data_IF_006171320392
#
_entry.id   IF_006171320392
#
_cell.length_a   1.000
_cell.length_b   1.000
_cell.length_c   1.000
_cell.angle_alpha   90.00
_cell.angle_beta   90.00
_cell.angle_gamma   90.00
#
_symmetry.space_group_name_H-M   'P 1'
#
loop_
_entity.id
_entity.type
_entity.pdbx_description
1 polymer ?
#
# COMPACT_ATOMS: atom_id res chain seq x y z
N UNK A 1 9.66 2.51 3.00
CA UNK A 1 11.09 3.14 2.64
C UNK A 1 11.19 3.21 1.10
N UNK A 2 11.98 4.34 0.85
CA UNK A 2 12.66 4.40 -0.77
C UNK A 2 13.20 3.64 -1.13
N UNK A 3 13.50 2.98 -2.10
CA UNK A 3 14.56 2.30 -2.24
C UNK A 3 15.49 2.88 -3.93
N UNK A 4 16.60 2.98 -3.76
CA UNK A 4 17.33 3.33 -4.85
C UNK A 4 18.44 2.46 -5.08
N UNK A 5 18.13 2.13 -6.68
CA UNK A 5 19.75 1.64 -7.19
C UNK A 5 20.22 2.15 -8.39
N UNK A 6 20.82 1.46 -9.13
CA UNK A 6 21.60 2.22 -10.49
C UNK A 6 21.94 1.07 -11.19
N UNK A 7 21.95 0.66 -12.20
CA UNK A 7 22.38 -0.19 -13.69
C UNK A 7 22.93 0.54 -14.85
N UNK A 8 24.10 0.65 -14.83
CA UNK A 8 24.69 1.50 -16.52
C UNK A 8 24.40 2.74 -16.61
N UNK A 9 22.89 3.16 -17.67
CA UNK A 9 22.74 4.27 -17.93
C UNK A 9 21.27 4.32 -17.18
N UNK A 10 20.96 3.82 -16.04
CA UNK A 10 19.38 3.85 -15.18
C UNK A 10 19.86 4.00 -13.73
N UNK A 11 18.91 4.37 -13.57
CA UNK A 11 18.26 4.99 -12.31
C UNK A 11 17.37 4.59 -11.57
N UNK A 12 16.94 3.69 -10.62
CA UNK A 12 15.39 3.71 -9.92
C UNK A 12 15.39 4.07 -8.67
N UNK A 13 13.98 4.89 -8.20
CA UNK A 13 13.78 5.51 -7.11
C UNK A 13 12.14 4.58 -6.97
N UNK A 14 12.08 3.61 -5.89
CA UNK A 14 10.77 2.51 -5.99
C UNK A 14 10.69 2.87 -4.46
N UNK A 15 9.54 2.70 -3.90
CA UNK A 15 8.64 2.56 -2.94
C UNK A 15 7.24 1.16 -3.51
N UNK A 16 7.78 0.07 -2.72
CA UNK A 16 7.14 -1.13 -2.95
C UNK A 16 7.35 -2.50 -2.33
N UNK A 17 7.13 -3.54 -3.04
CA UNK A 17 7.32 -4.69 -2.87
C UNK A 17 7.00 -5.74 -3.97
N UNK A 18 7.58 -6.80 -4.48
CA UNK A 18 7.25 -7.34 -6.24
C UNK A 18 7.16 -8.66 -5.39
N UNK A 19 5.92 -9.31 -5.48
CA UNK A 19 5.74 -10.46 -4.84
C UNK A 19 6.09 -11.84 -6.08
N UNK A 20 6.11 -11.35 -7.03
CA UNK A 20 6.92 -12.56 -8.46
C UNK A 20 7.82 -12.27 -8.73
N UNK A 21 8.95 -11.83 -7.57
CA UNK A 21 10.52 -11.83 -8.05
C UNK A 21 11.26 -12.74 -8.36
N UNK A 22 10.81 -14.12 -7.63
CA UNK A 22 11.31 -15.56 -8.11
C UNK A 22 11.48 -15.40 -9.55
N UNK A 23 9.99 -15.79 -9.95
CA UNK A 23 9.71 -15.76 -12.01
C UNK A 23 10.31 -14.80 -12.91
N UNK A 24 10.23 -13.39 -12.19
CA UNK A 24 11.38 -12.64 -12.82
C UNK A 24 13.01 -12.71 -13.03
N UNK A 25 13.27 -13.48 -11.85
CA UNK A 25 14.81 -13.90 -11.75
C UNK A 25 14.90 -14.71 -12.84
N UNK A 26 13.89 -15.56 -12.25
CA UNK A 26 14.19 -17.27 -13.85
C UNK A 26 13.75 -16.68 -15.13
N UNK A 27 13.11 -15.56 -15.63
CA UNK A 27 12.80 -15.00 -16.51
C UNK A 27 14.43 -14.44 -17.15
N UNK A 28 14.81 -13.43 -16.03
CA UNK A 28 15.76 -12.71 -16.49
C UNK A 28 17.27 -13.37 -16.53
N UNK A 29 17.38 -14.38 -16.05
CA UNK A 29 19.07 -14.95 -16.30
C UNK A 29 18.79 -16.30 -17.82
N UNK A 30 17.62 -16.30 -18.13
CA UNK A 30 17.49 -17.20 -19.49
C UNK A 30 17.53 -15.63 -20.72
N UNK A 31 17.31 -14.49 -19.89
CA UNK A 31 18.18 -13.29 -20.99
C UNK A 31 19.72 -12.53 -20.94
N UNK A 32 20.20 -14.08 -20.21
CA UNK A 32 21.56 -13.50 -19.95
C UNK A 32 21.92 -12.48 -18.83
N UNK A 33 20.46 -12.12 -18.01
CA UNK A 33 20.70 -11.24 -16.83
C UNK A 33 21.77 -11.87 -15.78
N UNK A 34 22.52 -11.26 -15.12
CA UNK A 34 22.75 -11.88 -13.90
C UNK A 34 22.05 -10.90 -12.64
N UNK A 35 21.96 -11.48 -11.59
CA UNK A 35 21.14 -11.07 -10.51
C UNK A 35 22.09 -10.90 -9.35
N UNK A 36 22.81 -9.67 -8.70
CA UNK A 36 23.85 -9.66 -8.07
C UNK A 36 23.40 -9.52 -6.55
N UNK A 37 22.31 -9.13 -6.43
CA UNK A 37 21.74 -8.50 -4.74
C UNK A 37 20.22 -9.77 -4.66
N UNK A 38 19.71 -9.77 -3.27
CA UNK A 38 18.58 -10.21 -3.38
C UNK A 38 17.80 -8.92 -2.99
N UNK A 39 17.55 -7.90 -3.74
CA UNK A 39 16.56 -6.88 -3.64
C UNK A 39 15.66 -6.82 -4.65
N UNK A 40 14.55 -7.03 -4.50
CA UNK A 40 12.99 -6.65 -5.58
C UNK A 40 13.53 -5.27 -6.56
N UNK A 41 13.96 -4.37 -6.21
CA UNK A 41 14.71 -3.34 -6.75
C UNK A 41 15.61 -3.76 -8.10
N UNK A 42 16.58 -4.36 -7.92
CA UNK A 42 17.56 -4.77 -8.67
C UNK A 42 16.57 -5.68 -9.64
N UNK A 43 15.68 -6.33 -9.13
CA UNK A 43 15.09 -6.92 -10.63
C UNK A 43 14.07 -6.84 -11.35
N UNK A 44 13.44 -5.38 -10.42
CA UNK A 44 12.47 -4.46 -10.86
C UNK A 44 13.09 -3.78 -12.31
N UNK A 45 14.15 -2.90 -12.05
CA UNK A 45 15.44 -2.71 -12.56
C UNK A 45 15.31 -3.48 -14.13
N UNK A 46 16.13 -4.53 -14.06
CA UNK A 46 16.45 -5.18 -14.91
C UNK A 46 15.38 -6.10 -15.58
N UNK A 47 14.16 -6.18 -15.16
CA UNK A 47 13.02 -6.55 -15.66
C UNK A 47 12.50 -5.57 -16.58
N UNK A 48 12.65 -3.89 -16.39
CA UNK A 48 12.02 -2.54 -17.30
C UNK A 48 13.51 -2.34 -18.54
N UNK A 49 14.54 -2.75 -18.06
CA UNK A 49 15.76 -3.06 -19.06
C UNK A 49 15.28 -3.99 -20.10
N UNK A 50 14.89 -5.49 -19.59
CA UNK A 50 14.37 -6.25 -20.71
C UNK A 50 13.12 -5.98 -21.33
N UNK A 51 12.12 -5.37 -20.77
CA UNK A 51 10.48 -5.41 -21.14
C UNK A 51 10.42 -4.03 -21.65
N UNK A 52 11.11 -2.71 -21.64
CA UNK A 52 11.05 -1.73 -21.28
C UNK A 52 9.71 -1.08 -20.62
N UNK A 53 8.96 -0.13 -21.02
CA UNK A 53 7.43 0.50 -20.70
C UNK A 53 6.40 -1.07 -20.41
N UNK A 54 6.28 -1.80 -20.82
CA UNK A 54 5.84 -2.96 -20.84
C UNK A 54 6.02 -3.85 -19.76
N UNK A 55 6.79 -3.56 -19.12
CA UNK A 55 7.38 -4.24 -17.42
C UNK A 55 6.09 -4.14 -16.61
N UNK A 56 5.19 -2.99 -16.84
CA UNK A 56 4.06 -3.38 -15.55
C UNK A 56 3.12 -4.57 -16.09
N UNK A 57 2.97 -5.30 -16.85
CA UNK A 57 2.32 -6.05 -17.27
C UNK A 57 2.80 -7.54 -16.57
N UNK A 58 3.95 -7.32 -16.18
CA UNK A 58 4.45 -8.64 -15.90
C UNK A 58 4.76 -8.62 -14.48
N UNK A 59 4.46 -7.59 -13.70
CA UNK A 59 4.41 -7.42 -12.24
C UNK A 59 3.40 -7.73 -11.41
N UNK A 60 3.50 -8.49 -10.34
CA UNK A 60 2.76 -8.49 -9.22
C UNK A 60 3.17 -8.47 -7.91
N UNK A 61 2.87 -7.18 -7.74
CA UNK A 61 2.92 -6.51 -6.32
C UNK A 61 2.36 -4.96 -6.44
N UNK A 62 2.63 -4.25 -5.45
CA UNK A 62 2.71 -3.15 -4.67
C UNK A 62 3.72 -2.06 -5.02
N UNK A 63 3.52 -1.11 -5.88
CA UNK A 63 4.44 -0.63 -6.27
C UNK A 63 4.09 0.70 -6.60
N UNK A 64 5.01 1.55 -6.59
CA UNK A 64 5.23 3.16 -7.08
C UNK A 64 6.57 3.12 -7.75
N UNK A 65 6.63 3.27 -8.76
CA UNK A 65 8.56 3.52 -8.93
C UNK A 65 8.39 4.74 -10.23
N UNK A 66 9.77 5.43 -10.29
CA UNK A 66 10.49 6.27 -11.20
C UNK A 66 11.72 5.47 -11.73
N UNK A 67 11.64 5.25 -13.06
CA UNK A 67 13.03 4.79 -13.79
C UNK A 67 13.77 6.23 -14.50
N UNK A 68 14.76 6.52 -14.73
CA UNK A 68 15.62 7.60 -15.11
C UNK A 68 16.18 6.52 -16.33
N UNK A 69 16.01 6.79 -17.62
CA UNK A 69 17.18 6.10 -18.52
C UNK A 69 18.24 7.83 -19.05
N UNK A 70 19.34 7.64 -18.58
CA UNK A 70 20.37 9.06 -19.36
C UNK A 70 20.54 9.18 -20.48
N UNK A 71 20.56 8.07 -21.19
CA UNK A 71 20.40 7.87 -22.41
C UNK A 71 19.57 8.19 -23.05
N UNK A 72 18.04 8.01 -23.11
CA UNK A 72 17.51 8.37 -23.68
C UNK A 72 16.86 9.94 -23.12
N UNK A 73 17.36 10.28 -21.97
CA UNK A 73 16.72 11.54 -21.22
C UNK A 73 15.05 11.23 -21.04
N UNK A 74 14.98 10.45 -20.63
CA UNK A 74 13.39 10.09 -20.59
C UNK A 74 13.49 9.39 -18.92
N UNK A 75 12.57 10.03 -18.04
CA UNK A 75 11.68 9.66 -16.91
C UNK A 75 10.70 8.34 -17.09
N UNK A 76 10.30 7.00 -16.63
CA UNK A 76 9.46 6.17 -16.68
C UNK A 76 8.99 6.28 -15.25
N UNK A 77 7.66 6.75 -14.62
CA UNK A 77 6.82 6.03 -13.70
C UNK A 77 5.91 5.30 -13.83
N UNK A 78 5.85 4.86 -12.97
CA UNK A 78 4.54 3.49 -12.58
C UNK A 78 4.13 3.51 -11.41
N UNK A 79 2.68 3.07 -11.23
CA UNK A 79 1.87 3.06 -10.04
C UNK A 79 1.42 1.77 -10.15
N UNK A 80 1.15 1.05 -9.24
CA UNK A 80 0.85 -0.03 -9.04
C UNK A 80 -1.01 -0.50 -9.22
N UNK A 81 -1.76 -1.74 -9.15
CA UNK A 81 -3.12 -1.92 -10.23
C UNK A 81 -4.37 -0.84 -10.04
N UNK A 82 -4.03 -1.18 -7.61
CA UNK A 82 -4.85 -0.81 -7.70
C UNK A 82 -4.62 0.63 -6.85
N UNK A 83 -3.31 1.11 -6.83
CA UNK A 83 -2.69 2.17 -6.09
C UNK A 83 -2.66 1.89 -4.74
N UNK A 84 -1.81 1.28 -4.33
CA UNK A 84 -1.45 0.92 -2.87
C UNK A 84 -0.48 1.91 -2.40
N UNK A 85 0.32 1.73 -3.18
CA UNK A 85 1.64 2.78 -3.29
C UNK A 85 1.45 4.00 -4.19
N UNK A 86 1.43 5.29 -3.33
CA UNK A 86 1.01 6.81 -3.64
C UNK A 86 2.04 6.98 -4.40
N UNK A 87 1.93 8.03 -5.84
CA UNK A 87 2.46 8.45 -6.31
C UNK A 87 2.13 9.60 -6.68
N UNK A 88 2.82 10.98 -6.23
CA UNK A 88 2.56 12.36 -6.41
C UNK A 88 3.07 13.08 -7.31
N UNK A 89 2.38 13.88 -8.54
CA UNK A 89 3.66 14.50 -9.14
C UNK A 89 3.12 16.05 -9.64
N UNK A 90 4.16 16.92 -10.05
CA UNK A 90 3.28 18.54 -10.76
C UNK A 90 4.75 18.79 -11.30
N UNK A 91 4.64 19.74 -12.30
CA UNK A 91 5.57 20.05 -13.29
C UNK A 91 5.66 21.73 -13.31
N UNK A 92 7.06 21.96 -12.89
CA UNK A 92 7.45 23.23 -12.28
C UNK A 92 8.68 23.66 -13.09
N UNK A 93 8.16 24.77 -14.03
CA UNK A 93 9.34 25.18 -15.24
C UNK A 93 9.65 24.05 -15.98
N UNK A 94 8.93 22.97 -16.66
CA UNK A 94 9.14 22.23 -17.71
C UNK A 94 10.03 20.89 -16.70
N UNK A 95 10.06 21.18 -15.22
CA UNK A 95 10.64 20.01 -14.13
C UNK A 95 9.68 19.37 -13.65
N UNK A 96 9.81 18.03 -14.01
CA UNK A 96 9.24 16.93 -13.54
C UNK A 96 9.56 16.37 -12.00
N UNK A 97 8.76 16.99 -10.83
CA UNK A 97 8.87 16.75 -9.51
C UNK A 97 7.58 15.41 -8.85
N UNK A 98 8.43 14.96 -8.58
CA UNK A 98 7.40 13.62 -8.13
C UNK A 98 7.59 12.98 -6.42
N UNK A 99 7.03 12.25 -6.04
CA UNK A 99 7.33 11.67 -4.71
C UNK A 99 6.00 11.30 -4.21
N UNK A 100 6.21 10.35 -3.00
CA UNK A 100 5.56 9.45 -2.59
C UNK A 100 4.29 10.10 -1.67
N UNK A 101 4.17 11.31 -0.89
CA UNK A 101 3.72 12.17 -0.14
C UNK A 101 4.05 13.40 -0.63
N UNK A 102 2.68 14.19 -0.24
CA UNK A 102 2.55 15.67 -0.91
C UNK A 102 3.77 16.65 -0.38
N UNK A 103 3.18 16.73 1.02
CA UNK A 103 4.71 17.26 1.96
C UNK A 103 5.74 17.25 1.22
N UNK A 104 6.53 16.48 0.72
CA UNK A 104 8.18 16.22 -0.21
C UNK A 104 8.13 16.74 -1.10
N UNK A 105 6.70 16.95 -2.08
CA UNK A 105 6.64 18.07 -3.09
C UNK A 105 6.56 19.74 -2.71
N UNK A 106 5.90 19.49 -1.61
CA UNK A 106 6.31 21.49 -1.50
C UNK A 106 7.65 21.75 -0.33
N UNK A 107 8.98 21.09 -0.70
CA UNK A 107 10.35 21.42 -0.32
C UNK A 107 10.85 21.57 -1.44
N UNK A 108 10.56 21.68 -2.78
CA UNK A 108 11.19 22.20 -4.27
C UNK A 108 10.83 23.31 -4.18
N UNK A 109 11.40 24.25 -4.57
CA UNK A 109 11.17 25.30 -4.99
C UNK A 109 10.44 25.88 -6.12
N UNK A 110 9.35 26.60 -5.80
CA UNK A 110 7.83 26.61 -7.20
C UNK A 110 6.99 25.99 -6.74
N UNK A 111 6.61 25.35 -6.03
CA UNK A 111 5.80 24.50 -5.71
C UNK A 111 5.17 24.89 -4.38
N UNK A 112 3.89 25.20 -4.79
CA UNK A 112 2.92 26.22 -3.55
C UNK A 112 1.81 25.31 -3.09
N UNK A 113 1.55 25.72 -1.83
CA UNK A 113 0.16 24.94 -1.08
C UNK A 113 -0.72 25.73 -1.22
N UNK A 114 -1.59 25.32 -2.22
CA UNK A 114 -2.69 26.82 -2.72
C UNK A 114 -3.72 25.45 -3.33
N UNK A 115 -4.83 25.85 -2.47
CA UNK A 115 -6.07 25.34 -2.58
C UNK A 115 -6.85 26.36 -4.16
N UNK A 116 -7.47 25.48 -4.93
CA UNK A 116 -8.47 26.20 -5.70
C UNK A 116 -9.62 25.84 -5.60
N UNK A 117 -10.83 26.22 -6.16
CA UNK A 117 -11.93 25.79 -6.42
C UNK A 117 -11.97 24.17 -6.06
N UNK A 118 -11.88 23.91 -7.58
CA UNK A 118 -11.43 22.24 -7.15
C UNK A 118 -11.20 21.52 -6.00
N UNK A 119 -10.15 21.77 -5.72
CA UNK A 119 -9.57 21.39 -4.40
C UNK A 119 -10.49 21.67 -3.25
N UNK A 120 -11.20 22.99 -2.77
CA UNK A 120 -12.32 23.30 -2.09
C UNK A 120 -13.65 22.08 -2.63
N UNK A 121 -13.82 22.10 -3.33
CA UNK A 121 -15.04 21.26 -4.15
C UNK A 121 -14.65 19.60 -3.76
N UNK A 122 -13.17 19.22 -3.92
CA UNK A 122 -12.72 17.94 -3.34
C UNK A 122 -13.08 17.17 -1.98
N UNK A 123 -12.73 18.17 -1.08
CA UNK A 123 -12.45 18.31 0.25
C UNK A 123 -13.66 18.69 1.04
N UNK A 124 -14.53 19.55 0.42
CA UNK A 124 -15.92 19.61 1.19
C UNK A 124 -17.22 18.46 0.26
N UNK A 125 -16.88 18.41 -1.05
CA UNK A 125 -17.59 17.37 -1.05
C UNK A 125 -17.97 16.23 -1.57
N UNK A 126 -16.63 15.31 -1.41
CA UNK A 126 -16.34 13.94 -1.04
C UNK A 126 -15.66 13.50 0.18
N UNK A 127 -15.68 14.44 1.26
CA UNK A 127 -14.90 14.53 2.32
C UNK A 127 -13.55 13.75 2.37
N UNK A 128 -13.44 12.58 3.36
CA UNK A 128 -11.92 12.20 3.25
C UNK A 128 -11.17 11.46 2.20
N UNK A 129 -12.20 11.06 0.64
CA UNK A 129 -11.43 10.57 -0.22
C UNK A 129 -11.68 11.50 -0.84
N UNK A 130 -10.80 11.35 -2.30
CA UNK A 130 -10.54 12.47 -3.57
C UNK A 130 -10.87 11.83 -4.49
N UNK A 131 -11.16 12.25 -5.76
CA UNK A 131 -11.21 11.63 -7.20
C UNK A 131 -9.87 11.24 -7.67
N UNK A 132 -9.51 9.86 -8.36
CA UNK A 132 -8.40 9.73 -8.14
C UNK A 132 -7.73 10.43 -9.50
N UNK A 133 -6.38 10.40 -9.35
CA UNK A 133 -5.92 11.64 -10.07
C UNK A 133 -5.78 13.06 -9.77
N UNK A 134 -6.02 13.35 -9.23
CA UNK A 134 -6.43 14.73 -8.43
C UNK A 134 -6.00 14.69 -7.31
N UNK A 135 -5.46 15.91 -6.38
CA UNK A 135 -5.30 16.35 -4.97
C UNK A 135 -6.51 17.31 -4.39
N UNK A 136 -6.39 17.84 -3.47
CA UNK A 136 -7.20 19.07 -3.07
C UNK A 136 -6.12 20.52 -3.36
N UNK A 137 -4.67 20.04 -3.87
CA UNK A 137 -3.76 21.10 -4.04
C UNK A 137 -3.77 21.82 -5.51
N UNK A 138 -3.79 22.51 -5.77
CA UNK A 138 -3.44 23.33 -7.47
C UNK A 138 -2.30 22.56 -8.22
N UNK A 139 -2.60 22.08 -8.84
CA UNK A 139 -0.99 21.95 -9.91
C UNK A 139 -0.53 20.77 -9.52
N UNK A 140 -1.26 19.84 -8.17
CA UNK A 140 -0.43 19.01 -7.32
C UNK A 140 -1.37 17.56 -7.61
N UNK A 141 -0.88 17.02 -8.72
CA UNK A 141 -1.41 15.31 -9.37
C UNK A 141 -0.64 14.11 -8.59
N UNK A 142 -2.06 13.24 -8.57
CA UNK A 142 -2.02 11.79 -8.08
C UNK A 142 -1.77 11.05 -9.51
N UNK A 143 -0.63 9.75 -9.40
CA UNK A 143 -0.73 8.73 -10.61
C UNK A 143 -1.70 8.13 -10.59
N UNK A 144 -2.57 7.91 -10.92
CA UNK A 144 -3.95 7.00 -11.17
C UNK A 144 -3.55 5.46 -11.32
N UNK A 145 -4.11 4.83 -10.22
CA UNK A 145 -4.00 3.38 -10.44
C UNK A 145 -3.87 2.92 -11.97
N UNK A 146 -2.69 1.95 -12.02
CA UNK A 146 -3.02 0.93 -12.55
C UNK A 146 -2.47 2.29 -14.46
N UNK A 147 -2.16 2.81 -13.94
CA UNK A 147 -1.23 4.10 -15.01
C UNK A 147 0.26 3.70 -14.67
N UNK A 148 0.85 4.37 -16.07
CA UNK A 148 2.20 4.37 -16.34
C UNK A 148 2.29 5.90 -16.17
N UNK A 149 3.47 6.89 -16.50
CA UNK A 149 3.45 7.80 -17.31
C UNK A 149 5.32 8.06 -17.51
N UNK A 150 5.57 8.77 -19.13
CA UNK A 150 6.56 8.99 -19.71
C UNK A 150 6.74 10.16 -19.52
N UNK A 151 8.42 10.85 -19.15
CA UNK A 151 8.45 12.45 -19.25
C UNK A 151 9.61 12.05 -19.69
N UNK A 152 9.84 13.20 -20.80
CA UNK A 152 10.86 13.44 -21.78
C UNK A 152 10.60 14.84 -22.35
N UNK A 153 11.54 15.12 -23.35
CA UNK A 153 11.40 16.76 -24.10
C UNK A 153 10.58 17.16 -24.37
N UNK A 154 9.26 15.94 -24.72
CA UNK A 154 7.88 15.82 -25.49
C UNK A 154 6.77 16.20 -24.57
N UNK A 155 7.31 16.46 -23.31
CA UNK A 155 6.36 16.85 -21.72
C UNK A 155 5.76 15.18 -20.98
N UNK A 156 4.83 15.20 -20.07
CA UNK A 156 4.07 14.16 -19.58
C UNK A 156 3.11 13.58 -20.50
N UNK A 157 3.46 11.97 -20.74
CA UNK A 157 2.56 11.17 -21.05
C UNK A 157 2.27 10.10 -20.52
N UNK A 158 0.78 10.74 -20.07
CA UNK A 158 0.00 9.13 -19.02
C UNK A 158 -0.98 8.22 -19.64
N UNK A 159 -0.62 7.03 -19.29
CA UNK A 159 -1.04 5.93 -20.15
C UNK A 159 -1.29 5.03 -19.26
N UNK A 160 -3.10 4.43 -19.23
CA UNK A 160 -3.67 3.18 -18.34
C UNK A 160 -2.93 1.29 -18.94
N UNK A 161 -2.17 1.03 -18.02
CA UNK A 161 -2.06 -0.30 -18.76
C UNK A 161 -2.57 -1.24 -18.17
N UNK A 162 -3.35 -1.41 -17.12
CA UNK A 162 -4.39 -2.22 -16.74
C UNK A 162 -5.59 -1.67 -15.99
N UNK A 163 -7.02 -2.34 -16.88
CA UNK A 163 -8.30 -2.10 -16.38
C UNK A 163 -9.30 -3.37 -15.80
N UNK A 164 -9.69 -3.22 -14.57
CA UNK A 164 -10.86 -4.45 -13.96
C UNK A 164 -11.79 -4.34 -15.44
N UNK A 165 -11.90 -5.23 -15.27
CA UNK A 165 -13.10 -6.28 -16.44
C UNK A 165 -13.83 -7.21 -16.06
N UNK A 166 -15.50 -6.25 -16.21
CA UNK A 166 -16.62 -7.09 -15.84
C UNK A 166 -16.61 -8.49 -16.61
N UNK A 167 -17.04 -9.88 -16.06
CA UNK A 167 -16.93 -11.19 -17.07
C UNK A 167 -18.17 -11.56 -16.52
N UNK A 168 -19.03 -12.23 -17.74
CA UNK A 168 -19.97 -13.40 -16.87
C UNK A 168 -19.77 -14.25 -16.38
N UNK A 169 -19.78 -15.38 -15.18
CA UNK A 169 -19.73 -15.90 -14.26
C UNK A 169 -20.08 -16.97 -14.43
N UNK A 170 -19.43 -18.56 -14.88
CA UNK A 170 -19.58 -19.18 -15.08
C UNK A 170 -19.96 -20.69 -13.82
N UNK A 171 -18.71 -20.31 -13.07
CA UNK A 171 -18.65 -21.26 -12.08
C UNK A 171 -19.18 -21.56 -11.55
N UNK A 172 -19.77 -23.08 -10.73
CA UNK A 172 -20.61 -23.53 -9.75
C UNK A 172 -20.21 -22.33 -8.47
N UNK A 173 -21.62 -22.43 -7.41
CA UNK A 173 -21.42 -21.75 -5.80
C UNK A 173 -19.52 -22.51 -5.46
N UNK A 174 -19.94 -24.08 -5.52
CA UNK A 174 -18.49 -24.76 -4.82
C UNK A 174 -17.48 -24.66 -5.36
N UNK A 175 -17.28 -24.53 -6.62
CA UNK A 175 -16.16 -24.40 -7.73
C UNK A 175 -15.63 -22.98 -7.26
N UNK A 176 -16.60 -21.84 -7.10
CA UNK A 176 -16.34 -20.57 -6.62
C UNK A 176 -15.61 -20.77 -5.47
N UNK A 177 -16.51 -20.99 -4.62
CA UNK A 177 -15.73 -20.61 -3.00
C UNK A 177 -14.16 -21.85 -3.15
N UNK A 178 -14.19 -22.43 -3.87
CA UNK A 178 -12.65 -23.60 -3.84
C UNK A 178 -11.67 -22.80 -4.63
N UNK A 179 -11.68 -21.48 -5.78
CA UNK A 179 -11.08 -20.86 -6.42
C UNK A 179 -10.94 -19.85 -5.35
N UNK A 180 -12.01 -18.89 -4.74
CA UNK A 180 -11.83 -17.91 -4.07
C UNK A 180 -10.64 -18.43 -3.04
N UNK A 181 -11.06 -19.69 -2.04
CA UNK A 181 -10.02 -19.77 -1.16
C UNK A 181 -8.70 -20.08 -1.49
N UNK A 182 -8.21 -21.06 -2.94
CA UNK A 182 -7.03 -20.85 -2.90
C UNK A 182 -6.48 -19.17 -3.78
N UNK A 183 -7.05 -18.77 -4.31
CA UNK A 183 -6.52 -17.30 -4.58
C UNK A 183 -6.65 -16.18 -3.51
N UNK A 184 -6.80 -16.62 -2.46
CA UNK A 184 -7.12 -15.72 -0.78
C UNK A 184 -5.76 -16.06 -0.41
N UNK A 185 -5.75 -17.53 -0.53
CA UNK A 185 -4.25 -18.22 0.46
C UNK A 185 -3.37 -17.84 -0.54
N UNK A 186 -2.89 -18.09 -1.88
CA UNK A 186 -1.98 -17.36 -2.72
C UNK A 186 -1.55 -16.57 -2.24
N UNK A 187 -2.49 -15.03 -2.53
CA UNK A 187 -2.22 -13.90 -2.20
C UNK A 187 -1.55 -13.73 -1.19
N UNK A 188 -2.26 -14.11 -0.20
CA UNK A 188 -1.63 -14.28 1.50
C UNK A 188 -0.12 -14.32 1.63
N UNK A 189 0.25 -15.73 1.56
CA UNK A 189 0.94 -15.92 1.53
C UNK A 189 2.39 -15.75 0.19
N UNK A 190 1.80 -15.33 -0.38
CA UNK A 190 3.25 -14.31 -1.92
C UNK A 190 3.54 -13.05 -0.40
N UNK A 191 2.60 -12.50 0.43
CA UNK A 191 3.26 -11.16 0.62
C UNK A 191 3.93 -11.81 2.05
N UNK A 192 3.89 -12.34 2.76
CA UNK A 192 4.51 -13.06 4.02
C UNK A 192 5.76 -13.49 3.77
N UNK A 193 6.57 -12.88 2.33
CA UNK A 193 8.16 -13.25 2.12
C UNK A 193 8.34 -11.47 3.01
N UNK A 194 9.13 -11.30 3.60
CA UNK A 194 10.19 -10.49 4.87
C UNK A 194 11.25 -11.00 4.76
N UNK A 195 12.07 -9.88 5.41
CA UNK A 195 13.48 -9.86 6.07
C UNK A 195 12.83 -9.05 7.25
N UNK A 196 12.16 -8.47 7.79
CA UNK A 196 11.91 -8.08 8.95
C UNK A 196 10.68 -9.07 9.68
N UNK A 197 10.58 -8.55 10.99
CA UNK A 197 9.40 -9.09 11.55
C UNK A 197 8.13 -8.72 10.84
N UNK A 198 7.13 -9.72 10.61
CA UNK A 198 6.04 -9.51 9.97
C UNK A 198 4.60 -9.83 11.17
N UNK A 199 3.58 -8.76 11.46
CA UNK A 199 2.47 -8.99 11.50
C UNK A 199 1.42 -8.84 10.94
N UNK A 200 0.25 -9.03 12.13
CA UNK A 200 -1.22 -8.85 10.97
C UNK A 200 -2.01 -7.82 11.62
N UNK A 201 -3.00 -7.00 11.26
CA UNK A 201 -4.15 -6.06 12.60
C UNK A 201 -5.30 -7.06 12.00
N UNK A 202 -5.54 -7.46 13.36
CA UNK A 202 -7.28 -8.33 13.67
C UNK A 202 -7.94 -7.03 14.35
N UNK A 203 -8.95 -6.99 13.43
CA UNK A 203 -10.11 -6.06 14.09
C UNK A 203 -11.39 -6.55 14.03
N UNK A 204 -11.13 -8.41 14.53
CA UNK A 204 -12.73 -8.57 14.73
C UNK A 204 -13.67 -8.87 13.32
N UNK A 205 -13.03 -8.31 12.46
CA UNK A 205 -14.10 -8.97 11.19
C UNK A 205 -13.40 -9.40 10.27
N UNK A 206 -14.71 -9.81 9.17
CA UNK A 206 -13.61 -11.32 8.46
C UNK A 206 -12.72 -10.83 7.57
N UNK A 207 -12.62 -10.22 6.84
CA UNK A 207 -11.32 -10.03 5.93
C UNK A 207 -10.14 -10.10 6.99
N UNK A 208 -9.74 -8.74 8.13
CA UNK A 208 -8.33 -9.43 9.06
C UNK A 208 -8.67 -10.93 9.26
N UNK A 209 -9.44 -11.78 10.29
CA UNK A 209 -9.06 -12.81 10.19
C UNK A 209 -9.04 -13.73 8.83
N UNK A 210 -9.51 -13.65 8.05
CA UNK A 210 -9.49 -14.50 6.79
C UNK A 210 -7.75 -14.11 6.65
N UNK A 211 -7.31 -13.04 6.39
CA UNK A 211 -5.87 -12.75 6.67
C UNK A 211 -5.23 -13.71 7.58
N UNK A 212 -5.26 -13.36 8.85
CA UNK A 212 -4.80 -14.04 10.07
C UNK A 212 -4.68 -15.48 10.08
N UNK A 213 -5.70 -16.16 9.48
CA UNK A 213 -5.68 -17.59 9.22
C UNK A 213 -4.78 -17.88 8.55
N UNK A 214 -4.40 -17.20 7.27
CA UNK A 214 -3.80 -17.62 6.52
C UNK A 214 -2.46 -17.60 6.51
N UNK A 215 -2.22 -16.46 6.94
CA UNK A 215 -0.48 -15.99 7.72
C UNK A 215 -0.38 -16.81 8.70
N UNK A 216 -1.07 -17.04 9.58
CA UNK A 216 -1.13 -18.11 10.74
C UNK A 216 -0.75 -19.48 10.47
N UNK A 217 -1.56 -19.81 9.88
CA UNK A 217 -1.14 -21.61 8.87
C UNK A 217 0.00 -21.18 8.35
N UNK A 218 -0.01 -20.45 7.55
CA UNK A 218 1.55 -20.64 7.18
C UNK A 218 2.78 -20.40 7.94
N UNK A 219 2.61 -19.97 8.91
CA UNK A 219 3.38 -19.87 10.00
C UNK A 219 4.02 -21.31 10.56
N UNK A 220 2.46 -21.87 11.10
CA UNK A 220 2.84 -23.10 11.15
C UNK A 220 3.50 -24.12 10.83
N UNK A 221 2.82 -24.13 9.17
CA UNK A 221 2.90 -25.31 8.46
C UNK A 221 4.53 -25.28 8.34
N UNK A 222 5.56 -23.83 8.50
CA UNK A 222 7.00 -23.64 7.89
C UNK A 222 7.72 -23.72 9.25
N UNK A 223 6.87 -24.29 10.41
CA UNK A 223 8.05 -24.43 11.48
C UNK A 223 8.27 -22.93 12.17
N UNK A 224 7.95 -21.26 11.78
CA UNK A 224 8.22 -20.21 12.08
C UNK A 224 7.36 -20.15 13.64
N UNK A 225 7.97 -19.02 14.02
CA UNK A 225 6.86 -18.58 16.10
C UNK A 225 5.44 -18.49 15.42
N UNK A 226 4.91 -18.35 16.62
CA UNK A 226 3.43 -17.60 16.27
C UNK A 226 3.66 -16.43 15.73
N UNK A 227 2.34 -15.85 14.49
CA UNK A 227 2.23 -14.91 14.28
C UNK A 227 1.80 -13.81 15.18
N UNK A 228 2.48 -12.80 15.22
CA UNK A 228 2.17 -11.05 16.21
C UNK A 228 1.26 -10.96 15.21
N UNK A 229 0.15 -10.60 16.10
CA UNK A 229 -0.87 -9.85 15.60
C UNK A 229 -1.24 -8.75 16.75
N UNK A 230 -2.00 -7.36 16.58
CA UNK A 230 -2.29 -6.34 16.77
C UNK A 230 -3.89 -5.89 16.93
N UNK A 231 -4.22 -5.70 17.87
CA UNK A 231 -5.49 -5.41 17.55
C UNK A 231 -5.90 -3.85 18.43
N UNK A 232 -6.72 -3.16 17.85
CA UNK A 232 -6.72 -1.47 18.88
C UNK A 232 -8.21 -1.93 19.32
N UNK A 233 -8.41 -1.09 20.74
CA UNK A 233 -9.74 -0.66 21.64
C UNK A 233 -9.44 0.42 22.55
N UNK A 234 -10.56 0.84 23.01
CA UNK A 234 -10.41 2.13 23.76
C UNK A 234 -10.80 2.26 25.57
N UNK A 235 -10.78 2.90 26.15
CA UNK A 235 -10.58 3.02 27.56
C UNK A 235 -12.00 3.12 27.78
N UNK A 236 -12.45 2.30 28.43
CA UNK A 236 -13.77 1.95 29.07
C UNK A 236 -14.87 1.29 27.59
N UNK A 237 -14.14 1.39 26.31
CA UNK A 237 -14.99 0.61 25.66
C UNK A 237 -16.01 -0.33 25.58
N UNK A 238 -15.43 -1.33 26.37
CA UNK A 238 -16.62 -2.18 27.18
C UNK A 238 -18.16 -1.68 27.95
N UNK A 239 -17.64 -0.70 28.69
CA UNK A 239 -19.07 -0.01 29.37
C UNK A 239 -19.93 1.14 28.51
N UNK A 240 -19.01 1.42 27.28
CA UNK A 240 -19.73 2.46 26.47
C UNK A 240 -20.28 2.04 25.21
N UNK A 241 -20.12 0.37 24.69
CA UNK A 241 -20.56 -0.03 23.69
C UNK A 241 -21.98 -0.63 24.02
N UNK A 242 -22.78 0.30 22.73
CA UNK A 242 -24.15 -0.19 22.74
C UNK A 242 -24.59 -1.03 21.73
N UNK A 243 -25.18 -1.89 21.30
CA UNK A 243 -25.56 -3.12 20.56
C UNK A 243 -26.39 -2.40 19.64
N UNK A 244 -26.19 -2.35 18.18
CA UNK A 244 -27.29 -2.02 16.99
C UNK A 244 -27.19 -3.35 16.15
N UNK A 245 -28.09 -3.05 15.54
CA UNK A 245 -28.44 -4.38 14.28
C UNK A 245 -27.36 -4.21 13.44
N UNK A 246 -26.39 -3.43 13.35
CA UNK A 246 -25.26 -2.97 12.49
C UNK A 246 -23.79 -3.84 13.27
N UNK A 247 -24.01 -3.57 14.22
CA UNK A 247 -22.92 -3.81 15.10
C UNK A 247 -23.29 -4.97 16.66
N UNK A 248 -23.55 -6.08 16.50
CA UNK A 248 -25.00 -6.80 17.22
C UNK A 248 -23.65 -7.44 18.48
N UNK A 249 -22.26 -7.44 18.22
CA UNK A 249 -21.47 -7.58 18.90
C UNK A 249 -20.38 -6.80 19.00
N UNK A 250 -18.92 -6.59 20.72
CA UNK A 250 -18.12 -5.78 20.17
C UNK A 250 -16.91 -6.62 19.12
N UNK A 251 -15.94 -5.45 18.92
CA UNK A 251 -14.99 -6.63 18.03
C UNK A 251 -14.17 -7.42 19.10
N UNK A 252 -14.02 -7.43 20.21
CA UNK A 252 -13.68 -8.13 21.00
C UNK A 252 -13.67 -9.20 20.94
N UNK A 253 -15.03 -9.25 21.03
CA UNK A 253 -15.38 -11.00 20.89
C UNK A 253 -14.84 -11.50 19.91
N UNK A 254 -14.86 -11.05 18.69
CA UNK A 254 -14.34 -11.92 17.39
C UNK A 254 -12.82 -11.86 17.42
N UNK A 255 -12.30 -11.00 17.92
CA UNK A 255 -10.60 -10.91 17.79
C UNK A 255 -10.27 -12.31 19.53
N UNK A 256 -11.04 -11.97 20.59
CA UNK A 256 -10.83 -13.35 21.64
C UNK A 256 -11.04 -14.65 20.83
N UNK A 257 -12.55 -14.98 20.03
CA UNK A 257 -12.67 -15.70 19.03
C UNK A 257 -11.58 -16.60 18.34
N UNK A 258 -10.55 -15.87 17.46
CA UNK A 258 -9.77 -16.05 16.99
C UNK A 258 -8.78 -16.43 16.90
N UNK A 259 -8.11 -15.70 18.12
CA UNK A 259 -6.65 -15.34 18.77
C UNK A 259 -6.88 -17.14 19.92
N UNK A 260 -7.58 -17.43 20.32
CA UNK A 260 -7.86 -18.72 21.31
C UNK A 260 -8.12 -19.79 19.84
N UNK A 261 -8.03 -20.10 18.55
CA UNK A 261 -7.84 -20.69 18.03
C UNK A 261 -7.01 -20.94 16.74
N UNK A 262 -6.11 -20.04 16.83
CA UNK A 262 -5.27 -19.98 16.14
C UNK A 262 -3.80 -19.52 16.85
N UNK A 263 -2.62 -20.07 15.53
CA UNK A 263 -1.42 -20.01 16.29
C UNK A 263 -0.49 -18.46 16.19
N UNK A 264 -0.90 -17.50 17.05
CA UNK A 264 -0.74 -16.59 16.94
C UNK A 264 -0.65 -15.69 18.42
N UNK A 265 0.66 -14.81 18.38
CA UNK A 265 0.86 -14.29 19.74
C UNK A 265 0.21 -12.70 19.77
N UNK A 266 -0.64 -12.37 20.78
CA UNK A 266 -1.34 -11.48 20.24
C UNK A 266 -1.51 -10.38 21.50
N UNK A 267 -1.32 -9.00 20.83
CA UNK A 267 -1.31 -7.52 20.99
C UNK A 267 -1.99 -7.05 21.50
N UNK A 268 -2.80 -6.24 22.16
CA UNK A 268 -3.57 -5.66 22.43
C UNK A 268 -3.76 -3.61 22.72
N UNK A 269 -3.68 -3.16 21.75
CA UNK A 269 -3.11 -1.89 22.19
C UNK A 269 -4.50 -0.69 22.60
N UNK A 270 -4.49 -0.60 23.86
CA UNK A 270 -5.47 0.49 24.27
C UNK A 270 -4.95 1.70 24.19
N UNK A 271 -6.00 2.81 23.57
CA UNK A 271 -6.32 3.93 23.25
C UNK A 271 -6.65 4.95 23.86
N UNK A 272 -6.84 6.05 24.85
CA UNK A 272 -7.76 6.56 25.42
C UNK A 272 -7.96 8.61 24.71
N UNK A 273 -8.99 8.53 25.16
CA UNK A 273 -9.68 9.72 24.01
C UNK A 273 -9.20 10.78 24.04
N UNK A 274 -8.43 11.32 25.38
CA UNK A 274 -7.04 12.87 25.21
C UNK A 274 -5.88 12.59 24.49
N UNK A 275 -5.95 11.56 24.14
CA UNK A 275 -4.39 11.10 23.01
C UNK A 275 -5.11 11.21 21.89
N UNK A 276 -6.16 10.69 21.49
CA UNK A 276 -7.08 10.57 20.20
C UNK A 276 -7.30 12.29 19.41
N UNK A 277 -7.33 12.79 20.44
CA UNK A 277 -7.46 14.78 20.36
C UNK A 277 -6.34 15.42 20.37
N UNK A 278 -5.22 15.03 21.14
CA UNK A 278 -3.64 15.35 20.68
C UNK A 278 -3.09 15.11 19.85
N UNK A 279 -4.01 14.10 18.83
CA UNK A 279 -3.38 13.53 17.64
C UNK A 279 -3.12 13.94 16.09
N UNK A 280 -4.80 14.83 16.37
CA UNK A 280 -5.67 15.38 15.46
C UNK A 280 -4.65 15.83 14.33
N UNK A 281 -3.84 17.19 14.91
CA UNK A 281 -3.18 17.55 13.82
C UNK A 281 -1.99 16.65 13.45
N UNK A 282 -1.34 16.12 14.11
CA UNK A 282 -0.26 14.58 13.67
C UNK A 282 -0.69 14.05 12.48
N UNK A 283 -2.30 13.45 12.95
CA UNK A 283 -2.81 12.80 12.27
C UNK A 283 -2.97 13.85 10.52
N UNK A 284 -3.39 14.37 10.73
CA UNK A 284 -3.76 15.16 9.09
C UNK A 284 -2.21 15.34 8.29
N UNK A 285 -1.38 16.12 9.34
CA UNK A 285 0.02 16.47 8.48
C UNK A 285 0.73 14.87 7.78
N UNK A 286 0.45 13.49 8.90
CA UNK A 286 0.69 12.43 7.92
C UNK A 286 0.11 11.77 6.60
N UNK A 287 -1.28 12.38 6.51
CA UNK A 287 -1.97 12.10 5.24
C UNK A 287 -1.64 12.71 4.23
N UNK A 288 -1.23 14.33 4.76
CA UNK A 288 -1.01 15.48 3.91
C UNK A 288 -2.42 16.09 3.58
N UNK A 289 -3.70 15.85 4.07
CA UNK A 289 -4.57 16.22 3.94
C UNK A 289 -6.01 16.14 5.38
N UNK A 290 -6.46 16.94 5.44
CA UNK A 290 -7.73 16.60 5.96
C UNK A 290 -8.27 15.16 5.48
N UNK A 291 -8.48 14.22 6.73
CA UNK A 291 -9.62 13.31 7.07
C UNK A 291 -10.36 12.91 7.76
N UNK A 292 -10.39 11.57 8.23
CA UNK A 292 -11.81 11.41 9.29
C UNK A 292 -11.11 11.21 10.43
N UNK A 293 -11.21 12.11 11.50
CA UNK A 293 -10.10 12.97 12.47
C UNK A 293 -10.29 11.99 13.81
N UNK A 294 -11.01 11.23 14.15
CA UNK A 294 -11.29 10.38 14.86
C UNK A 294 -10.63 8.82 14.69
N UNK A 295 -10.90 8.44 13.27
CA UNK A 295 -10.15 6.95 12.28
C UNK A 295 -9.03 7.80 12.24
N UNK A 296 -8.17 8.56 11.72
CA UNK A 296 -7.18 8.76 11.71
C UNK A 296 -5.98 8.52 12.64
N UNK A 297 -6.19 9.66 13.72
CA UNK A 297 -5.98 9.89 14.43
C UNK A 297 -5.48 8.69 15.38
N UNK A 298 -6.57 7.60 15.52
CA UNK A 298 -6.79 6.15 16.07
C UNK A 298 -5.76 5.66 15.69
N UNK A 299 -5.65 5.09 14.23
CA UNK A 299 -4.62 4.70 12.95
C UNK A 299 -3.23 4.90 13.58
N UNK A 300 -3.07 5.96 13.28
CA UNK A 300 -1.53 6.94 13.39
C UNK A 300 -1.12 6.64 14.70
N UNK A 301 -2.18 6.30 15.87
CA UNK A 301 -1.28 6.10 17.26
C UNK A 301 -1.47 4.65 17.33
N UNK A 302 -1.87 3.78 17.01
CA UNK A 302 -1.98 2.42 16.48
C UNK A 302 -0.60 1.82 16.07
N UNK A 303 -0.43 2.18 14.61
CA UNK A 303 0.82 2.02 13.88
C UNK A 303 1.86 2.84 14.63
N UNK A 304 1.97 4.10 15.33
CA UNK A 304 3.29 4.59 16.05
C UNK A 304 3.46 3.30 17.75
N UNK A 305 2.55 2.86 18.15
CA UNK A 305 2.65 1.76 18.76
C UNK A 305 2.96 0.36 18.73
N UNK A 306 2.58 -0.05 17.11
CA UNK A 306 2.78 -1.46 16.39
C UNK A 306 4.30 -1.33 15.78
N UNK A 307 4.84 -0.15 15.47
CA UNK A 307 6.29 0.26 15.16
C UNK A 307 7.70 0.14 15.92
N UNK A 308 7.58 0.04 16.97
CA UNK A 308 8.03 0.13 18.47
C UNK A 308 8.31 -1.68 18.34
N UNK A 309 7.79 -2.40 18.00
CA UNK A 309 8.65 -3.76 17.89
C UNK A 309 7.66 -4.70 16.33
N UNK A 310 7.55 -4.06 15.47
CA UNK A 310 7.25 -4.44 14.06
C UNK A 310 7.67 -3.58 13.38
N UNK A 311 7.70 -3.81 12.04
CA UNK A 311 8.41 -3.42 11.07
C UNK A 311 7.51 -3.64 10.00
N UNK A 312 6.81 -4.45 9.48
CA UNK A 312 5.83 -5.10 8.34
C UNK A 312 4.49 -5.14 8.89
N UNK A 313 3.75 -5.01 8.29
CA UNK A 313 2.20 -5.44 9.11
C UNK A 313 1.61 -5.82 7.36
N UNK A 314 1.06 -6.95 7.78
CA UNK A 314 0.09 -7.30 6.61
C UNK A 314 -1.48 -7.08 7.24
N UNK A 315 -1.85 -6.09 6.45
CA UNK A 315 -3.54 -5.46 6.92
C UNK A 315 -4.38 -5.62 5.06
N UNK A 316 -5.39 -5.25 5.42
CA UNK A 316 -6.59 -4.84 4.15
C UNK A 316 -6.57 -3.50 4.32
N UNK A 317 -6.38 -2.46 5.32
CA UNK A 317 -6.26 -1.26 5.46
C UNK A 317 -4.95 -0.90 4.71
N UNK A 318 -4.48 -0.58 3.72
CA UNK A 318 -3.47 0.07 3.05
C UNK A 318 -3.17 1.52 4.46
N UNK A 319 -2.40 1.39 5.29
CA UNK A 319 -1.69 2.59 5.95
C UNK A 319 -1.50 3.39 4.63
N UNK A 320 -1.77 4.27 3.93
CA UNK A 320 -1.70 5.61 3.06
C UNK A 320 -0.57 6.62 3.69
#
# INVERSE_FOLDING_TARGET
MIESFSFGSYVIVYNGQIYNTKELTKELKKNDFEIKTHSDTEVLLKSYILYGKDVVNYLNGIFAFAILDTNKKEVFLARDHFGVKPLFYTNVNNTLVFASEIKALFQYPGVERVLDSQGISELFGIGPAHTPGTTIFKNIHELKPAHFAIFNESGLHIKLYWKLKSKKHLDSFEETCDKLKYLLKDSITRQLVSDMPLCTFLSGGLDSSIITKFASDYCKDNGLPPLDTYSIDYVDNDKNFIKSDFQPNSDNYYIDLMTKNLYTNHHKIVIDTPELADSLEDAMIARDMPGMADIDSSLLLFCKNVKKEMTVSLTRRMCR
#
